data_IF_286928692981
#
_entry.id   IF_286928692981
#
_cell.length_a   1.000
_cell.length_b   1.000
_cell.length_c   1.000
_cell.angle_alpha   90.00
_cell.angle_beta   90.00
_cell.angle_gamma   90.00
#
_symmetry.space_group_name_H-M   'P 1'
#
loop_
_entity.id
_entity.type
_entity.pdbx_description
1 polymer ?
#
# COMPACT_ATOMS: atom_id res chain seq x y z
N UNK A 1 10.20 8.25 26.06
CA UNK A 1 10.34 6.99 24.91
C UNK A 1 9.56 7.36 23.78
N UNK A 2 9.91 7.41 22.30
CA UNK A 2 9.37 7.35 21.62
C UNK A 2 7.96 6.59 21.50
N UNK A 3 6.57 7.16 21.12
CA UNK A 3 6.29 5.77 20.88
C UNK A 3 6.36 4.66 20.03
N UNK A 4 6.69 3.76 20.12
CA UNK A 4 6.70 2.15 19.63
C UNK A 4 5.39 2.21 18.77
N UNK A 5 5.10 1.92 17.68
CA UNK A 5 3.78 1.58 16.55
C UNK A 5 4.41 0.53 16.50
N UNK A 6 3.31 -0.81 16.11
CA UNK A 6 3.48 -2.06 15.72
C UNK A 6 3.43 -2.10 14.42
N UNK A 7 4.43 -2.37 13.52
CA UNK A 7 4.31 -2.73 12.37
C UNK A 7 2.86 -3.09 11.73
N UNK A 8 2.42 -2.48 10.29
CA UNK A 8 1.16 -3.05 9.85
C UNK A 8 1.64 -3.53 9.16
N UNK A 9 0.86 -4.80 8.39
CA UNK A 9 0.63 -5.47 7.28
C UNK A 9 0.62 -5.38 6.23
N UNK A 10 1.20 -5.37 4.98
CA UNK A 10 0.81 -4.93 3.59
C UNK A 10 -0.20 -5.94 2.91
N UNK A 11 -1.35 -5.89 3.43
CA UNK A 11 -2.14 -6.87 2.89
C UNK A 11 -3.61 -6.24 2.71
N UNK A 12 -4.40 -5.81 1.74
CA UNK A 12 -5.38 -5.34 1.58
C UNK A 12 -6.43 -5.50 2.20
N UNK A 13 -6.51 -6.42 3.20
CA UNK A 13 -8.04 -6.67 3.96
C UNK A 13 -7.57 -5.75 5.18
N UNK A 14 -6.33 -5.54 5.55
CA UNK A 14 -5.91 -4.82 6.95
C UNK A 14 -5.87 -3.25 6.57
N UNK A 15 -5.13 -2.76 5.75
CA UNK A 15 -5.55 -1.73 4.82
C UNK A 15 -7.23 -1.06 4.87
N UNK A 16 -7.84 -2.14 4.37
CA UNK A 16 -8.99 -1.76 3.99
C UNK A 16 -10.03 -1.67 5.36
N UNK A 17 -9.66 -2.36 6.27
CA UNK A 17 -10.39 -2.05 7.50
C UNK A 17 -9.77 -1.15 8.54
N UNK A 18 -8.57 -0.83 8.35
CA UNK A 18 -7.66 0.47 8.63
C UNK A 18 -8.56 1.67 8.63
N UNK A 19 -8.55 1.66 6.63
CA UNK A 19 -9.18 2.99 6.51
C UNK A 19 -10.75 3.11 6.73
N UNK A 20 -11.62 1.90 6.74
CA UNK A 20 -12.79 1.94 7.58
C UNK A 20 -13.05 2.83 8.90
N UNK A 21 -12.25 2.22 9.85
CA UNK A 21 -11.74 2.96 11.29
C UNK A 21 -11.12 4.22 10.92
N UNK A 22 -10.88 5.33 10.24
CA UNK A 22 -10.52 6.59 9.48
C UNK A 22 -11.82 6.75 8.77
N UNK A 23 -12.55 6.61 9.11
CA UNK A 23 -13.90 6.79 8.38
C UNK A 23 -13.98 6.90 6.57
N UNK A 24 -13.47 6.46 6.21
CA UNK A 24 -13.36 5.79 4.45
C UNK A 24 -14.09 4.94 4.05
N UNK A 25 -15.04 4.86 3.26
CA UNK A 25 -15.92 4.17 3.35
C UNK A 25 -15.38 3.09 1.98
N UNK A 26 -15.46 1.82 1.75
CA UNK A 26 -15.12 1.04 0.66
C UNK A 26 -16.03 1.25 -0.97
N UNK A 27 -17.08 1.81 -0.41
CA UNK A 27 -17.92 2.58 -1.78
C UNK A 27 -17.21 3.47 -2.42
N UNK A 28 -16.37 4.09 -1.93
CA UNK A 28 -15.58 5.01 -2.43
C UNK A 28 -14.43 5.03 -2.80
N UNK A 29 -13.41 4.20 -2.41
CA UNK A 29 -12.10 3.84 -2.23
C UNK A 29 -11.58 2.08 -1.53
N UNK A 30 -10.83 0.99 -1.92
CA UNK A 30 -10.23 0.18 -1.61
C UNK A 30 -9.23 -0.07 -2.10
N UNK A 31 -8.00 -0.86 -1.32
CA UNK A 31 -7.13 -1.33 -1.56
C UNK A 31 -7.21 -2.36 -2.25
N UNK A 32 -6.30 -2.89 -3.05
CA UNK A 32 -6.58 -4.48 -3.70
C UNK A 32 -5.05 -4.43 -4.04
N UNK A 33 -4.71 -5.92 -4.40
CA UNK A 33 -3.50 -6.59 -4.53
C UNK A 33 -3.35 -6.30 -6.02
N UNK A 34 -1.57 -5.83 -5.82
CA UNK A 34 -1.02 -5.71 -7.52
C UNK A 34 -0.12 -6.59 -8.11
N UNK A 35 -0.56 -8.26 -8.16
CA UNK A 35 -0.07 -9.13 -8.65
C UNK A 35 0.90 -9.67 -9.36
N UNK A 36 1.20 -8.47 -10.18
CA UNK A 36 2.70 -8.17 -10.97
C UNK A 36 2.35 -6.73 -11.92
N UNK A 37 3.85 -6.38 -12.42
CA UNK A 37 3.62 -5.13 -13.21
C UNK A 37 3.87 -5.31 -14.88
N UNK A 38 3.28 -6.68 -15.40
CA UNK A 38 2.89 -6.66 -16.83
C UNK A 38 1.28 -6.10 -17.42
N UNK A 39 1.91 -5.64 -18.19
CA UNK A 39 0.27 -5.23 -18.66
C UNK A 39 -0.86 -6.31 -18.15
N UNK A 40 -0.97 -7.20 -18.10
CA UNK A 40 -2.25 -8.09 -18.27
C UNK A 40 -2.11 -8.41 -16.40
N UNK A 41 -1.64 -8.12 -15.94
CA UNK A 41 -2.09 -8.69 -14.41
C UNK A 41 -2.17 -7.03 -13.86
N UNK A 42 -1.53 -5.51 -14.59
CA UNK A 42 -2.24 -4.80 -14.00
C UNK A 42 -3.55 -4.40 -14.85
N UNK A 43 -3.96 -4.88 -15.79
CA UNK A 43 -5.39 -5.23 -16.35
C UNK A 43 -6.41 -5.67 -15.54
N UNK A 44 -6.13 -6.40 -14.09
CA UNK A 44 -6.57 -7.13 -13.06
C UNK A 44 -6.85 -5.86 -12.31
N UNK A 45 -6.19 -5.02 -11.92
CA UNK A 45 -6.25 -3.49 -10.94
C UNK A 45 -7.95 -2.85 -11.59
N UNK A 46 -8.66 -2.74 -10.75
CA UNK A 46 -9.68 -1.83 -10.60
C UNK A 46 -9.41 -0.73 -10.69
N UNK A 47 -9.66 0.30 -11.96
CA UNK A 47 -10.12 1.71 -12.13
C UNK A 47 -10.90 2.49 -12.10
N UNK A 48 -10.66 3.53 -11.50
CA UNK A 48 -9.47 4.39 -11.84
C UNK A 48 -8.47 4.24 -10.67
N UNK A 49 -7.00 4.10 -10.98
CA UNK A 49 -6.14 4.14 -9.14
C UNK A 49 -5.84 5.08 -9.27
N UNK A 50 -5.51 5.88 -8.02
CA UNK A 50 -5.25 6.92 -7.36
C UNK A 50 -3.93 7.16 -6.34
N UNK A 51 -3.59 5.92 -6.19
CA UNK A 51 -2.71 5.69 -5.32
C UNK A 51 -1.62 4.25 -5.47
N UNK A 52 -0.56 4.11 -5.27
CA UNK A 52 0.12 2.81 -4.95
C UNK A 52 0.88 2.76 -3.60
N UNK A 53 0.75 1.59 -2.83
CA UNK A 53 1.79 1.60 -2.16
C UNK A 53 2.65 0.53 -1.95
N UNK A 54 3.69 0.85 -2.07
CA UNK A 54 5.07 -0.60 -2.07
C UNK A 54 5.41 -0.68 -0.80
N UNK A 55 5.79 -2.24 -0.48
CA UNK A 55 6.30 -2.19 1.04
C UNK A 55 7.45 -3.13 0.34
N UNK A 56 8.62 -2.72 0.90
CA UNK A 56 9.99 -2.53 0.10
C UNK A 56 11.02 -2.72 1.48
N UNK A 57 12.13 -3.75 1.16
CA UNK A 57 13.21 -3.52 2.38
C UNK A 57 14.09 -2.51 1.73
N UNK A 58 14.16 -1.97 3.73
CA UNK A 58 14.94 -0.68 3.41
C UNK A 58 16.61 -1.47 4.00
N UNK A 59 17.28 -0.95 2.64
CA UNK A 59 18.68 -1.28 2.66
C UNK A 59 19.21 -0.33 2.89
N UNK A 60 21.26 -0.17 2.37
CA UNK A 60 21.67 0.80 2.42
C UNK A 60 21.96 2.11 1.21
N UNK A 61 21.57 0.98 0.12
CA UNK A 61 21.27 1.87 -1.31
C UNK A 61 19.92 2.19 -1.18
N UNK A 62 18.84 1.48 -0.66
CA UNK A 62 17.14 2.22 -0.77
C UNK A 62 17.59 3.50 -0.18
N UNK A 63 18.32 3.92 1.26
CA UNK A 63 18.06 5.13 1.51
C UNK A 63 19.09 5.92 0.83
N UNK A 64 20.50 5.48 0.08
CA UNK A 64 21.21 6.84 -0.47
C UNK A 64 20.22 7.32 -1.35
N UNK A 65 19.64 6.29 -2.23
CA UNK A 65 18.83 6.53 -3.32
C UNK A 65 17.86 7.82 -2.99
N UNK A 66 17.12 7.22 -2.13
CA UNK A 66 15.67 8.55 -1.18
C UNK A 66 16.60 9.41 -0.54
N UNK A 67 17.61 9.74 -0.72
CA UNK A 67 17.94 11.07 -0.59
C UNK A 67 18.48 11.78 -1.54
N UNK A 68 18.73 11.39 -2.87
CA UNK A 68 18.79 12.21 -3.98
C UNK A 68 17.42 12.67 -4.12
#
# INVERSE_FOLDING_TARGET
>A
MPKLWKPLESNPDVLNEFMAKLGVTSKTHAFTDILGLDPELLNMVPQPVVAVIMCYPITKDSEAAARQ
#
